data_IF_290093071205
#
_entry.id   IF_290093071205
#
_cell.length_a   1.000
_cell.length_b   1.000
_cell.length_c   1.000
_cell.angle_alpha   90.00
_cell.angle_beta   90.00
_cell.angle_gamma   90.00
#
_symmetry.space_group_name_H-M   'P 1'
#
loop_
_entity.id
_entity.type
_entity.pdbx_description
1 polymer ?
#
# COMPACT_ATOMS: atom_id res chain seq x y z
N UNK A 1 9.57 -30.31 21.71
CA UNK A 1 9.77 -30.69 19.97
C UNK A 1 10.23 -29.48 19.63
N UNK A 2 11.95 -29.77 19.59
CA UNK A 2 12.27 -28.46 19.05
C UNK A 2 12.60 -28.75 17.58
N UNK A 3 12.16 -28.13 17.17
CA UNK A 3 12.02 -28.36 15.23
C UNK A 3 13.82 -27.79 14.58
N UNK A 4 14.25 -29.01 14.11
CA UNK A 4 16.00 -28.78 13.44
C UNK A 4 16.08 -27.78 12.53
N UNK A 5 17.19 -27.43 12.81
CA UNK A 5 17.19 -26.10 12.12
C UNK A 5 17.15 -26.17 10.18
N UNK A 6 17.15 -27.30 9.72
CA UNK A 6 17.02 -27.92 8.30
C UNK A 6 15.49 -27.70 8.22
N UNK A 7 14.63 -27.26 8.86
CA UNK A 7 13.15 -27.55 8.27
C UNK A 7 12.94 -26.02 8.29
N UNK A 8 13.74 -24.98 8.41
CA UNK A 8 13.33 -23.24 8.27
C UNK A 8 14.06 -23.30 7.11
N UNK A 9 14.97 -23.73 6.90
CA UNK A 9 15.39 -23.37 5.22
C UNK A 9 14.49 -23.85 3.96
N UNK A 10 14.03 -24.87 4.38
CA UNK A 10 13.29 -25.67 2.93
C UNK A 10 12.26 -24.89 3.09
N UNK A 11 11.28 -24.46 4.21
CA UNK A 11 10.11 -23.53 3.73
C UNK A 11 10.10 -22.36 3.52
N UNK A 12 11.88 -21.44 3.37
CA UNK A 12 12.47 -20.53 3.00
C UNK A 12 12.10 -20.46 1.48
N UNK A 13 13.07 -21.68 1.15
CA UNK A 13 13.56 -21.60 -0.23
C UNK A 13 12.21 -21.94 -1.22
N UNK A 14 11.19 -22.93 -0.96
CA UNK A 14 9.49 -22.81 -1.56
C UNK A 14 8.59 -21.56 -1.42
N UNK A 15 9.25 -21.29 -0.41
CA UNK A 15 8.38 -20.19 -0.37
C UNK A 15 8.87 -18.75 -1.55
N UNK A 16 10.06 -18.66 -1.92
CA UNK A 16 11.02 -18.09 -3.15
C UNK A 16 10.85 -18.27 -4.13
N UNK A 17 10.62 -19.85 -4.38
CA UNK A 17 10.42 -20.74 -5.66
C UNK A 17 8.76 -20.51 -6.01
N UNK A 18 8.03 -20.14 -4.82
CA UNK A 18 6.49 -20.44 -5.29
C UNK A 18 6.56 -18.52 -5.52
N UNK A 19 7.11 -17.96 -5.14
CA UNK A 19 7.08 -16.34 -5.55
C UNK A 19 7.46 -16.49 -7.11
N UNK A 20 8.83 -16.98 -7.10
CA UNK A 20 9.68 -16.92 -8.74
C UNK A 20 8.52 -17.29 -9.80
N UNK A 21 8.10 -18.47 -9.53
CA UNK A 21 6.70 -19.27 -10.28
C UNK A 21 5.85 -18.26 -10.78
N UNK A 22 5.25 -17.56 -9.71
CA UNK A 22 3.86 -17.25 -9.56
C UNK A 22 4.34 -15.48 -10.98
N UNK A 23 5.40 -15.16 -10.86
CA UNK A 23 6.12 -14.10 -11.31
C UNK A 23 6.06 -13.88 -13.40
N UNK A 24 6.63 -15.34 -13.37
CA UNK A 24 6.86 -16.01 -14.57
C UNK A 24 5.50 -16.18 -15.65
N UNK A 25 4.78 -16.57 -14.44
CA UNK A 25 3.35 -17.04 -15.45
C UNK A 25 2.29 -15.41 -15.24
N UNK A 26 2.83 -14.65 -14.87
CA UNK A 26 2.41 -13.21 -15.25
C UNK A 26 2.94 -12.64 -16.18
N UNK A 27 4.06 -12.66 -16.33
CA UNK A 27 4.95 -12.00 -17.75
C UNK A 27 4.32 -12.65 -18.72
N UNK A 28 4.20 -14.15 -19.00
CA UNK A 28 3.77 -15.01 -20.28
C UNK A 28 2.21 -14.81 -20.38
N UNK A 29 1.41 -14.48 -19.25
CA UNK A 29 0.28 -13.86 -19.11
C UNK A 29 0.02 -12.36 -20.10
N UNK A 30 1.13 -11.19 -19.46
CA UNK A 30 0.89 -10.09 -20.04
C UNK A 30 1.05 -9.98 -21.38
N UNK A 31 2.57 -10.68 -22.11
CA UNK A 31 3.14 -10.88 -23.21
C UNK A 31 2.38 -11.05 -24.13
N UNK A 32 1.40 -12.56 -23.82
CA UNK A 32 0.14 -12.63 -24.89
C UNK A 32 -0.94 -11.65 -24.86
N UNK A 33 -1.50 -10.82 -23.78
CA UNK A 33 -2.07 -9.60 -23.96
C UNK A 33 -1.50 -8.53 -24.63
N UNK A 34 -0.51 -8.53 -24.43
CA UNK A 34 0.12 -6.71 -24.91
C UNK A 34 0.48 -7.09 -26.76
N UNK A 35 -0.05 -5.89 -26.70
CA UNK A 35 0.95 -5.74 -28.47
C UNK A 35 2.55 -5.68 -28.30
N UNK A 36 3.07 -5.95 -28.81
CA UNK A 36 4.28 -6.09 -29.26
C UNK A 36 5.04 -4.38 -29.34
N UNK A 37 4.51 -3.51 -29.06
CA UNK A 37 4.47 -2.16 -29.47
C UNK A 37 4.45 -1.54 -28.16
N UNK A 38 3.86 -2.30 -27.17
CA UNK A 38 4.16 -2.37 -25.72
C UNK A 38 5.46 -2.75 -24.93
N UNK A 39 6.28 -3.52 -25.59
CA UNK A 39 7.07 -4.61 -24.74
C UNK A 39 8.16 -3.29 -24.03
N UNK A 40 8.32 -2.41 -24.66
CA UNK A 40 9.18 -1.24 -24.03
C UNK A 40 8.58 -0.96 -22.44
N UNK A 41 7.32 -1.06 -22.12
CA UNK A 41 6.79 -0.71 -21.03
C UNK A 41 6.33 -1.79 -20.25
N UNK A 42 7.08 -3.12 -20.62
CA UNK A 42 6.37 -4.23 -19.63
C UNK A 42 6.48 -4.09 -18.00
N UNK A 43 8.07 -3.61 -17.96
CA UNK A 43 8.31 -2.71 -15.97
C UNK A 43 7.12 -2.32 -16.03
N UNK A 44 6.50 -1.36 -16.36
CA UNK A 44 5.16 -0.18 -15.67
C UNK A 44 3.86 -1.18 -15.22
N UNK A 45 3.94 -2.17 -16.28
CA UNK A 45 2.46 -3.57 -16.63
C UNK A 45 2.25 -4.51 -15.19
N UNK A 46 3.94 -5.13 -14.64
CA UNK A 46 3.91 -5.95 -14.34
C UNK A 46 3.24 -5.27 -12.60
N UNK A 47 2.34 -6.29 -12.13
CA UNK A 47 1.50 -5.94 -11.03
C UNK A 47 3.00 -6.01 -9.29
N UNK A 48 3.82 -7.13 -9.42
CA UNK A 48 4.43 -6.94 -8.39
C UNK A 48 5.71 -6.45 -8.32
N UNK A 49 5.61 -5.61 -9.69
CA UNK A 49 6.84 -4.18 -9.58
C UNK A 49 6.29 -3.03 -8.87
N UNK A 50 4.69 -2.93 -9.49
CA UNK A 50 3.71 -1.86 -8.56
C UNK A 50 3.54 -2.15 -7.02
N UNK A 51 3.68 -2.72 -7.02
CA UNK A 51 3.89 -3.11 -5.06
C UNK A 51 4.71 -2.85 -4.40
N UNK A 52 5.10 -2.19 -4.93
CA UNK A 52 6.66 -1.29 -3.99
C UNK A 52 6.22 0.44 -4.19
N UNK A 53 6.97 1.10 -3.24
CA UNK A 53 6.55 2.83 -3.28
C UNK A 53 7.58 3.05 -4.79
N UNK A 54 7.75 3.61 -5.57
CA UNK A 54 8.54 4.32 -6.27
C UNK A 54 9.53 4.97 -5.72
N UNK A 55 10.64 4.74 -6.47
CA UNK A 55 12.09 5.40 -6.00
C UNK A 55 11.54 7.02 -6.28
N UNK A 56 12.67 7.53 -5.09
CA UNK A 56 12.32 9.19 -4.96
C UNK A 56 12.55 10.23 -5.90
N UNK A 57 12.36 11.11 -6.39
CA UNK A 57 12.41 11.64 -7.75
C UNK A 57 12.68 13.24 -7.24
N UNK A 58 13.52 13.99 -8.80
CA UNK A 58 13.78 15.38 -7.86
C UNK A 58 12.21 16.24 -7.23
N UNK A 59 11.14 15.65 -7.34
CA UNK A 59 9.97 16.34 -7.08
C UNK A 59 9.41 15.25 -6.03
N UNK A 60 9.14 15.58 -4.38
CA UNK A 60 8.43 14.75 -3.51
C UNK A 60 7.34 15.03 -3.36
N UNK A 61 5.87 14.37 -2.86
CA UNK A 61 4.71 15.01 -2.52
C UNK A 61 5.33 15.91 -0.70
N UNK A 62 5.16 17.02 -0.75
CA UNK A 62 5.23 17.42 0.37
C UNK A 62 3.91 18.25 0.56
N UNK A 63 3.14 18.07 1.86
CA UNK A 63 1.61 19.04 2.49
C UNK A 63 2.72 19.85 3.41
N UNK A 64 2.34 21.25 2.78
CA UNK A 64 2.41 22.56 3.33
C UNK A 64 1.25 22.73 4.40
N UNK A 65 1.45 23.15 5.33
CA UNK A 65 0.87 22.97 7.01
C UNK A 65 0.37 24.81 6.85
N UNK A 66 -0.68 25.24 6.65
CA UNK A 66 -0.88 26.72 7.46
C UNK A 66 -0.56 27.22 8.53
N UNK A 67 -0.67 25.90 9.58
CA UNK A 67 -0.72 26.32 10.99
C UNK A 67 -0.14 25.08 11.94
N UNK A 68 -0.41 25.11 12.85
CA UNK A 68 0.37 23.69 13.47
C UNK A 68 -0.44 22.50 13.30
N UNK A 69 0.29 21.53 13.19
CA UNK A 69 -0.53 19.91 12.97
C UNK A 69 -1.47 19.60 13.94
N UNK A 70 -2.67 19.24 13.27
CA UNK A 70 -3.92 18.99 14.21
C UNK A 70 -3.32 17.63 15.38
N UNK A 71 -3.51 17.51 16.63
CA UNK A 71 -3.16 16.59 17.83
C UNK A 71 -3.86 15.49 17.33
N UNK A 72 -2.97 14.00 18.16
CA UNK A 72 -3.34 12.33 17.67
C UNK A 72 -5.01 11.82 17.77
N UNK A 73 -5.85 12.12 16.86
CA UNK A 73 -7.36 11.51 17.06
C UNK A 73 -7.15 10.54 17.38
N UNK A 74 -8.64 10.26 18.17
CA UNK A 74 -9.30 9.46 19.35
C UNK A 74 -9.36 8.26 18.24
N UNK A 75 -8.72 7.11 17.71
CA UNK A 75 -9.23 5.64 17.24
C UNK A 75 -10.67 4.85 17.61
N UNK A 76 -11.64 5.39 16.90
CA UNK A 76 -13.19 4.95 17.02
C UNK A 76 -12.73 3.39 17.46
N UNK A 77 -13.96 2.39 18.64
CA UNK A 77 -13.62 1.04 18.11
C UNK A 77 -14.20 0.45 17.34
N UNK A 78 -13.65 -0.34 16.50
CA UNK A 78 -13.77 -1.50 15.58
C UNK A 78 -14.36 -2.50 15.72
N UNK A 79 -15.38 -2.90 14.80
CA UNK A 79 -16.27 -3.93 14.58
C UNK A 79 -14.49 -5.36 14.89
N UNK A 80 -15.28 -6.59 14.65
CA UNK A 80 -14.47 -7.75 14.68
C UNK A 80 -13.63 -7.87 13.35
N UNK A 81 -14.86 -7.99 12.22
CA UNK A 81 -14.77 -7.81 10.96
C UNK A 81 -13.54 -6.97 10.38
N UNK A 82 -13.75 -5.31 10.79
CA UNK A 82 -12.37 -4.08 10.71
C UNK A 82 -11.27 -4.60 11.38
N UNK A 83 -11.72 -5.18 12.57
CA UNK A 83 -10.04 -5.48 13.43
C UNK A 83 -9.40 -6.29 12.68
N UNK A 84 -10.22 -7.56 11.65
CA UNK A 84 -9.45 -8.61 11.23
C UNK A 84 -8.56 -8.02 10.27
N UNK A 85 -9.58 -7.23 9.21
CA UNK A 85 -9.08 -6.86 7.81
C UNK A 85 -8.12 -5.62 8.22
N UNK A 86 -8.03 -4.99 9.41
CA UNK A 86 -6.70 -3.71 9.76
C UNK A 86 -5.01 -4.60 10.54
N UNK A 87 -5.66 -6.17 10.58
CA UNK A 87 -4.92 -6.51 10.96
C UNK A 87 -3.89 -7.36 10.38
N UNK A 88 -4.56 -7.53 9.39
CA UNK A 88 -3.93 -8.51 7.69
C UNK A 88 -3.52 -7.20 7.21
N UNK A 89 -3.81 -6.10 6.87
CA UNK A 89 -3.28 -5.16 6.13
C UNK A 89 -2.44 -4.66 6.15
N UNK A 90 -1.83 -4.21 7.44
CA UNK A 90 -0.88 -3.49 8.16
C UNK A 90 0.38 -4.24 7.79
N UNK A 91 0.55 -5.51 8.41
CA UNK A 91 1.84 -6.32 8.08
C UNK A 91 2.30 -6.72 6.34
N UNK A 92 1.44 -6.18 5.69
CA UNK A 92 1.42 -6.52 4.29
C UNK A 92 1.30 -5.34 4.03
N UNK A 93 1.25 -3.89 4.08
CA UNK A 93 1.50 -2.58 3.42
C UNK A 93 2.36 -2.51 4.29
N UNK A 94 3.27 -2.75 5.41
CA UNK A 94 4.53 -2.59 5.97
C UNK A 94 5.94 -3.20 5.11
N UNK A 95 5.19 -4.57 4.61
CA UNK A 95 6.35 -5.37 4.30
C UNK A 95 6.91 -4.75 2.73
N UNK A 96 5.73 -4.19 2.10
CA UNK A 96 5.83 -3.79 0.50
C UNK A 96 6.32 -2.19 0.78
N UNK A 97 6.52 -1.62 1.91
CA UNK A 97 7.48 -0.34 1.80
C UNK A 97 6.26 0.53 2.57
N UNK A 98 5.01 0.74 1.41
CA UNK A 98 3.92 1.73 1.28
C UNK A 98 4.05 2.53 3.40
N UNK A 99 3.81 1.82 4.17
CA UNK A 99 3.97 2.63 5.65
C UNK A 99 4.83 1.88 6.49
N UNK A 100 5.85 3.01 7.50
CA UNK A 100 5.92 2.88 8.20
C UNK A 100 5.69 3.21 9.53
N UNK A 101 6.19 2.65 10.83
CA UNK A 101 6.40 3.25 12.38
C UNK A 101 6.51 4.52 12.34
N UNK A 102 5.71 5.35 12.59
CA UNK A 102 6.34 6.79 13.01
C UNK A 102 6.17 7.28 14.52
N UNK A 103 6.64 8.34 14.75
CA UNK A 103 6.40 8.67 16.15
C UNK A 103 6.11 10.22 16.09
N UNK A 104 5.02 10.34 14.80
CA UNK A 104 4.53 11.86 14.66
C UNK A 104 3.41 12.34 15.93
N UNK A 105 3.65 13.54 16.00
CA UNK A 105 2.56 14.13 17.05
C UNK A 105 1.00 14.02 16.69
N UNK A 106 1.07 13.86 15.54
CA UNK A 106 -0.24 13.88 14.52
C UNK A 106 -0.80 12.42 14.30
N UNK A 107 -1.98 12.21 14.54
CA UNK A 107 -2.56 11.13 13.86
C UNK A 107 -4.25 10.77 13.42
N UNK A 108 -4.50 10.50 12.21
CA UNK A 108 -5.66 10.64 11.79
C UNK A 108 -6.01 9.31 12.07
N UNK A 109 -7.75 8.75 12.47
CA UNK A 109 -8.59 7.70 12.85
C UNK A 109 -8.59 6.60 10.82
N UNK A 110 -8.64 5.46 11.12
CA UNK A 110 -9.02 4.70 10.31
C UNK A 110 -10.40 4.31 10.08
N UNK A 111 -11.08 4.67 8.84
CA UNK A 111 -12.23 4.15 9.03
C UNK A 111 -12.42 3.30 7.59
N UNK A 112 -13.73 2.15 8.09
CA UNK A 112 -13.97 1.05 7.08
C UNK A 112 -15.14 1.41 5.94
N UNK A 113 -14.67 1.38 4.69
CA UNK A 113 -15.82 1.18 3.45
C UNK A 113 -16.20 -0.40 2.84
N UNK A 114 -17.58 -0.38 2.80
CA UNK A 114 -18.05 -1.70 2.65
C UNK A 114 -17.69 -1.19 0.41
N UNK A 115 -17.40 -2.86 0.32
CA UNK A 115 -17.24 -2.82 -0.94
C UNK A 115 -18.44 -3.34 -1.86
N UNK A 116 -18.60 -3.61 -3.22
CA UNK A 116 -19.56 -3.90 -3.85
C UNK A 116 -19.71 -5.51 -4.21
N UNK A 117 -18.85 -5.87 -3.83
CA UNK A 117 -18.60 -7.58 -4.17
C UNK A 117 -18.14 -7.80 -2.87
N UNK A 118 -18.04 -7.94 -1.33
CA UNK A 118 -17.49 -8.32 -0.43
C UNK A 118 -16.35 -7.72 0.08
N UNK A 119 -15.98 -7.13 1.01
CA UNK A 119 -14.92 -6.94 1.67
C UNK A 119 -15.15 -5.33 2.27
N UNK A 120 -13.51 -4.87 2.61
CA UNK A 120 -13.81 -3.54 3.49
C UNK A 120 -12.59 -3.02 2.83
N UNK A 121 -12.54 -1.77 2.87
CA UNK A 121 -11.38 -1.07 2.12
C UNK A 121 -11.11 0.21 3.26
N UNK A 122 -9.89 0.21 3.78
CA UNK A 122 -8.92 0.88 4.60
C UNK A 122 -9.01 2.11 4.14
N UNK A 123 -9.78 3.12 4.63
CA UNK A 123 -9.66 4.30 4.21
C UNK A 123 -9.32 5.70 5.67
N UNK A 124 -8.14 6.10 5.61
CA UNK A 124 -8.08 7.08 6.36
C UNK A 124 -8.37 9.03 6.80
N UNK A 125 -9.53 8.91 7.58
CA UNK A 125 -10.06 10.06 7.75
C UNK A 125 -9.21 11.40 8.01
N UNK A 126 -8.52 11.88 6.73
CA UNK A 126 -7.46 13.01 6.48
C UNK A 126 -8.42 14.38 6.54
N UNK A 127 -9.02 14.34 7.18
CA UNK A 127 -10.31 15.62 6.96
C UNK A 127 -9.55 16.88 7.95
N UNK A 128 -9.41 17.13 9.71
CA UNK A 128 -8.21 17.85 9.88
C UNK A 128 -7.59 18.32 9.50
N UNK A 129 -6.23 17.45 9.00
CA UNK A 129 -5.44 17.66 8.27
C UNK A 129 -5.81 18.38 7.01
N UNK A 130 -6.72 17.88 6.55
CA UNK A 130 -6.78 19.18 5.16
C UNK A 130 -6.99 20.24 5.39
N UNK A 131 -7.84 20.42 7.10
CA UNK A 131 -8.25 21.85 6.79
C UNK A 131 -7.05 22.61 7.45
N UNK A 132 -6.08 22.21 7.73
CA UNK A 132 -4.75 22.90 8.27
C UNK A 132 -3.87 23.06 6.94
N UNK A 133 -3.71 22.25 5.86
CA UNK A 133 -3.00 22.03 4.55
C UNK A 133 -3.27 23.69 3.48
N UNK A 134 -2.19 23.72 3.51
CA UNK A 134 -2.14 24.90 2.26
C UNK A 134 -2.98 24.33 0.98
N UNK A 135 -3.88 24.79 0.76
CA UNK A 135 -4.68 24.05 -0.21
C UNK A 135 -3.77 24.87 -1.91
N UNK A 136 -3.28 23.64 -2.62
CA UNK A 136 -2.72 23.82 -3.44
C UNK A 136 -3.56 23.83 -4.84
N UNK A 137 -3.99 25.03 -5.71
CA UNK A 137 -4.61 25.61 -6.48
C UNK A 137 -4.25 24.70 -8.12
N UNK A 138 -3.90 23.85 -8.55
CA UNK A 138 -3.44 23.32 -9.42
C UNK A 138 -4.52 23.59 -10.29
N UNK A 139 -4.11 24.08 -11.82
CA UNK A 139 -5.12 23.75 -12.51
C UNK A 139 -5.53 22.67 -13.46
N UNK A 140 -6.79 22.02 -12.63
CA UNK A 140 -7.30 20.55 -13.65
C UNK A 140 -7.90 21.16 -14.83
N UNK A 141 -7.38 20.77 -15.85
CA UNK A 141 -8.19 20.65 -16.91
C UNK A 141 -9.52 20.36 -16.91
N UNK A 142 -10.41 20.97 -17.20
CA UNK A 142 -12.11 20.24 -17.04
C UNK A 142 -11.91 19.61 -18.52
N UNK A 143 -12.32 18.16 -17.76
CA UNK A 143 -12.34 16.75 -18.66
C UNK A 143 -14.02 17.04 -19.29
#
# INVERSE_FOLDING_TARGET
MVLSPSSYHDSLEELWDEEEEEEEEEIETIIKLVSSSYNQYLDVLFKLKAEKPPPHRTCDHHIELEGSPPPVEVIDSLSNQESYTLRAYIPETVEKGFISQSSSSTGAPSLFVKKKYDGLHLCVDYQKLNAVTRKNRDPVCPI
#
